data_IF_361224646563
#
_entry.id   IF_361224646563
#
_cell.length_a   1.000
_cell.length_b   1.000
_cell.length_c   1.000
_cell.angle_alpha   90.00
_cell.angle_beta   90.00
_cell.angle_gamma   90.00
#
_symmetry.space_group_name_H-M   'P 1'
#
loop_
_entity.id
_entity.type
_entity.pdbx_description
1 polymer ?
#
# COMPACT_ATOMS: atom_id res chain seq x y z
N UNK A 1 -45.86 27.52 -47.17
CA UNK A 1 -45.76 28.09 -46.02
C UNK A 1 -44.71 27.17 -44.61
N UNK A 2 -44.17 26.80 -44.63
CA UNK A 2 -42.94 27.34 -44.06
C UNK A 2 -43.63 27.31 -42.24
N UNK A 3 -43.26 26.82 -40.78
CA UNK A 3 -40.99 26.48 -40.93
C UNK A 3 -41.52 25.02 -40.21
N UNK A 4 -40.78 24.40 -40.47
CA UNK A 4 -39.39 23.96 -39.67
C UNK A 4 -39.24 24.47 -37.93
N UNK A 5 -38.53 23.12 -37.57
CA UNK A 5 -38.16 23.44 -36.05
C UNK A 5 -38.89 22.46 -34.67
N UNK A 6 -39.09 21.43 -35.04
CA UNK A 6 -39.31 20.95 -33.41
C UNK A 6 -37.74 20.18 -33.40
N UNK A 7 -37.07 21.13 -32.65
CA UNK A 7 -35.50 20.37 -32.47
C UNK A 7 -34.86 19.01 -32.77
N UNK A 8 -34.55 18.48 -33.17
CA UNK A 8 -33.40 17.20 -32.89
C UNK A 8 -32.18 18.01 -32.49
N UNK A 9 -32.76 17.84 -31.00
CA UNK A 9 -31.61 18.39 -29.86
C UNK A 9 -31.45 16.89 -28.43
N UNK A 10 -32.31 16.41 -28.46
CA UNK A 10 -32.57 15.21 -27.53
C UNK A 10 -32.17 13.74 -27.90
N UNK A 11 -32.08 13.71 -29.23
CA UNK A 11 -31.43 12.19 -29.71
C UNK A 11 -30.31 11.98 -30.43
N UNK A 12 -29.13 13.31 -30.09
CA UNK A 12 -27.70 13.28 -30.69
C UNK A 12 -27.06 13.91 -29.69
N UNK A 13 -27.28 13.72 -28.57
CA UNK A 13 -26.04 14.25 -27.35
C UNK A 13 -25.65 13.14 -26.00
N UNK A 14 -24.57 12.62 -26.67
CA UNK A 14 -23.53 11.46 -25.96
C UNK A 14 -23.98 10.02 -25.34
N UNK A 15 -24.62 9.18 -26.31
CA UNK A 15 -23.68 7.92 -26.11
C UNK A 15 -22.68 7.81 -24.77
N UNK A 16 -22.58 8.38 -23.64
CA UNK A 16 -21.46 8.29 -22.71
C UNK A 16 -22.50 8.51 -21.56
N UNK A 17 -23.54 7.42 -21.46
CA UNK A 17 -24.30 7.03 -20.33
C UNK A 17 -23.12 6.25 -19.78
N UNK A 18 -22.21 6.48 -19.22
CA UNK A 18 -21.34 5.23 -18.55
C UNK A 18 -21.78 5.49 -17.14
N UNK A 19 -23.13 4.84 -17.01
CA UNK A 19 -23.38 4.87 -16.16
C UNK A 19 -22.16 3.96 -15.32
N UNK A 20 -22.15 5.22 -14.23
CA UNK A 20 -21.17 4.27 -13.09
C UNK A 20 -21.67 2.96 -13.03
N UNK A 21 -20.74 2.15 -13.34
CA UNK A 21 -21.44 0.57 -12.47
C UNK A 21 -21.17 0.80 -11.16
N UNK A 22 -22.40 0.77 -10.95
CA UNK A 22 -22.73 0.65 -8.94
C UNK A 22 -21.80 0.14 -7.99
N UNK A 23 -20.91 0.95 -7.96
CA UNK A 23 -19.36 0.81 -7.35
C UNK A 23 -20.52 0.69 -6.20
N UNK A 24 -20.54 -0.70 -5.92
CA UNK A 24 -20.85 -1.62 -4.55
C UNK A 24 -19.87 -0.96 -3.60
N UNK A 25 -20.29 -0.55 -2.13
CA UNK A 25 -19.34 0.12 -1.36
C UNK A 25 -18.80 -1.20 -0.73
N UNK A 26 -17.57 -1.51 -1.61
CA UNK A 26 -16.82 -2.58 -1.07
C UNK A 26 -16.47 -2.20 0.35
N UNK A 27 -16.77 -2.91 1.06
CA UNK A 27 -16.30 -2.90 2.69
C UNK A 27 -14.91 -3.38 2.55
N UNK A 28 -14.07 -2.30 2.30
CA UNK A 28 -12.75 -2.75 2.07
C UNK A 28 -11.99 -2.44 3.43
N UNK A 29 -11.10 -3.54 3.97
CA UNK A 29 -10.22 -3.31 5.34
C UNK A 29 -9.02 -2.74 4.32
N UNK A 30 -8.55 -1.96 6.23
CA UNK A 30 -7.12 -1.41 5.80
C UNK A 30 -5.78 -2.00 6.24
N UNK A 31 -4.91 -2.05 6.15
CA UNK A 31 -3.67 -2.50 6.56
C UNK A 31 -2.91 -1.44 6.94
N UNK A 32 -1.90 -1.92 8.62
CA UNK A 32 -1.07 -0.76 9.12
C UNK A 32 -0.14 -1.64 9.92
N UNK A 33 1.18 -1.45 9.51
CA UNK A 33 2.01 -2.21 10.39
C UNK A 33 2.85 -0.85 11.51
N UNK A 34 3.01 -1.45 12.73
CA UNK A 34 3.61 -0.88 13.79
C UNK A 34 4.96 -1.73 13.98
N UNK A 35 6.05 -1.01 14.57
CA UNK A 35 6.41 0.72 14.69
C UNK A 35 6.12 1.38 13.09
N UNK A 36 6.70 0.62 12.11
CA UNK A 36 7.03 1.24 10.93
C UNK A 36 7.06 -0.46 10.14
N UNK A 37 6.80 0.15 8.22
CA UNK A 37 6.91 -0.60 7.62
C UNK A 37 8.21 -0.81 6.89
N UNK A 38 8.96 -0.31 7.32
CA UNK A 38 10.57 -0.17 6.97
C UNK A 38 11.37 -0.68 8.27
N UNK A 39 11.60 -1.98 8.49
CA UNK A 39 12.54 -2.80 9.91
C UNK A 39 13.37 -3.38 9.46
N UNK A 40 15.01 -3.14 10.21
CA UNK A 40 15.99 -3.81 10.56
C UNK A 40 16.18 -5.32 10.39
N UNK A 41 16.89 -6.17 9.72
CA UNK A 41 17.12 -7.45 9.69
C UNK A 41 17.15 -7.73 11.14
N UNK A 42 16.79 -9.07 11.59
CA UNK A 42 16.40 -9.63 12.93
C UNK A 42 15.34 -8.78 13.85
N UNK A 43 14.66 -7.44 13.27
CA UNK A 43 13.94 -6.81 14.35
C UNK A 43 12.54 -7.58 13.92
N UNK A 44 11.53 -6.58 14.61
CA UNK A 44 10.04 -7.36 14.52
C UNK A 44 9.01 -5.92 13.89
N UNK A 45 7.76 -6.30 13.64
CA UNK A 45 6.95 -5.90 13.01
C UNK A 45 5.31 -6.54 13.21
N UNK A 46 4.72 -5.53 14.02
CA UNK A 46 3.04 -6.25 13.92
C UNK A 46 2.57 -5.65 12.81
N UNK A 47 1.86 -6.30 11.89
CA UNK A 47 0.80 -5.87 10.45
C UNK A 47 -0.49 -6.03 11.55
N UNK A 48 -1.42 -4.96 11.46
CA UNK A 48 -2.37 -4.83 11.82
C UNK A 48 -3.36 -4.23 10.87
N UNK A 49 -4.37 -5.48 10.78
CA UNK A 49 -5.56 -5.13 10.06
C UNK A 49 -7.01 -4.42 10.45
N UNK A 50 -7.44 -3.59 9.89
CA UNK A 50 -8.46 -2.44 10.37
C UNK A 50 -9.62 -2.33 9.44
N UNK A 51 -10.70 -2.36 10.23
CA UNK A 51 -11.96 -2.02 9.39
C UNK A 51 -12.82 -0.66 9.13
N UNK A 52 -12.96 0.55 8.14
CA UNK A 52 -13.49 1.62 7.93
C UNK A 52 -15.04 1.62 7.90
N UNK A 53 -15.45 0.69 8.95
CA UNK A 53 -16.94 1.75 9.05
C UNK A 53 -17.71 0.92 9.77
N UNK A 54 -17.89 1.27 10.85
CA UNK A 54 -19.01 0.54 12.23
C UNK A 54 -20.47 -0.12 11.81
N UNK A 55 -20.58 -1.01 10.83
CA UNK A 55 -21.92 -1.85 10.83
C UNK A 55 -21.73 -3.40 10.98
N UNK A 56 -20.52 -3.93 10.78
CA UNK A 56 -19.79 -5.49 10.85
C UNK A 56 -18.57 -5.44 11.34
N UNK A 57 -18.62 -6.04 12.65
CA UNK A 57 -17.12 -6.84 13.47
C UNK A 57 -16.74 -7.17 12.42
N UNK A 58 -15.47 -7.74 11.51
CA UNK A 58 -15.49 -8.85 11.80
C UNK A 58 -14.63 -9.50 12.27
N UNK A 59 -15.02 -11.01 11.99
CA UNK A 59 -14.88 -11.96 13.39
C UNK A 59 -12.91 -12.89 12.90
N UNK A 60 -12.85 -12.54 11.40
CA UNK A 60 -11.83 -13.06 11.42
C UNK A 60 -10.82 -12.30 10.23
N UNK A 61 -9.48 -12.16 10.43
CA UNK A 61 -8.71 -11.68 9.14
C UNK A 61 -7.84 -12.87 8.67
N UNK A 62 -7.39 -12.55 7.56
CA UNK A 62 -6.50 -13.30 7.06
C UNK A 62 -4.78 -12.42 6.48
N UNK A 63 -4.06 -12.71 6.67
CA UNK A 63 -3.03 -11.74 6.13
C UNK A 63 -2.16 -13.06 4.68
N UNK A 64 -2.09 -12.31 3.62
CA UNK A 64 -1.49 -12.68 2.65
C UNK A 64 -0.11 -12.08 2.36
N UNK A 65 0.57 -12.43 1.56
CA UNK A 65 1.69 -11.68 0.64
C UNK A 65 1.68 -12.10 -0.87
N UNK A 66 1.93 -11.12 -1.51
CA UNK A 66 1.90 -11.08 -3.13
C UNK A 66 2.92 -11.73 -3.70
N UNK A 67 3.46 -13.34 -3.17
CA UNK A 67 4.43 -13.90 -3.36
C UNK A 67 4.48 -14.80 -4.62
N UNK A 68 2.76 -14.69 -5.15
CA UNK A 68 2.41 -15.70 -6.17
C UNK A 68 1.65 -16.97 -5.98
N UNK A 69 1.81 -17.09 -4.05
CA UNK A 69 0.99 -17.97 -3.67
C UNK A 69 -0.09 -17.10 -2.83
N UNK A 70 -1.39 -17.22 -3.01
CA UNK A 70 -2.52 -16.82 -2.51
C UNK A 70 -2.62 -17.27 -0.75
N UNK A 71 -1.84 -17.73 -0.47
CA UNK A 71 -1.24 -18.89 0.74
C UNK A 71 -0.82 -17.91 2.10
N UNK A 72 -2.35 -18.21 3.06
CA UNK A 72 -2.21 -17.41 4.16
C UNK A 72 -0.37 -17.57 5.02
N UNK A 73 -0.33 -16.75 5.21
CA UNK A 73 0.98 -16.53 5.91
C UNK A 73 0.82 -16.74 7.21
N UNK A 74 0.15 -17.47 8.00
CA UNK A 74 -0.12 -17.69 9.33
C UNK A 74 -1.62 -18.64 8.83
N UNK A 75 -1.39 -19.74 8.99
CA UNK A 75 -2.72 -20.80 8.78
C UNK A 75 -2.76 -21.11 10.30
N UNK A 76 -4.14 -20.94 10.22
CA UNK A 76 -5.17 -20.79 11.74
C UNK A 76 -4.85 -19.81 12.59
N UNK A 77 -4.24 -18.63 12.38
CA UNK A 77 -4.48 -17.57 12.79
C UNK A 77 -5.77 -16.54 12.02
N UNK A 78 -6.55 -17.16 12.35
CA UNK A 78 -7.94 -16.57 11.57
C UNK A 78 -8.85 -15.60 12.76
N UNK A 79 -8.40 -15.87 13.48
CA UNK A 79 -9.25 -14.93 14.57
C UNK A 79 -8.64 -13.57 15.31
N UNK A 80 -7.02 -12.84 14.49
CA UNK A 80 -6.26 -12.18 14.88
C UNK A 80 -6.35 -10.85 14.05
N UNK A 81 -6.90 -9.41 14.55
CA UNK A 81 -6.34 -8.45 13.79
C UNK A 81 -4.84 -7.96 13.56
N UNK A 82 -4.13 -8.56 14.46
CA UNK A 82 -2.47 -8.33 14.54
C UNK A 82 -1.92 -9.35 14.23
N UNK A 83 -0.57 -9.35 13.01
CA UNK A 83 0.16 -10.56 13.21
C UNK A 83 1.32 -9.86 13.60
N UNK A 84 2.59 -10.63 14.55
CA UNK A 84 3.58 -10.13 14.80
C UNK A 84 4.23 -11.34 13.92
N UNK A 85 5.29 -10.17 12.91
CA UNK A 85 6.38 -11.05 12.67
C UNK A 85 7.60 -10.71 12.55
N UNK A 86 8.52 -11.68 13.06
CA UNK A 86 10.14 -11.36 13.43
C UNK A 86 10.71 -13.05 13.81
N UNK A 87 11.59 -12.59 14.36
CA UNK A 87 12.89 -11.85 13.63
C UNK A 87 12.58 -12.15 12.07
N UNK A 88 12.74 -10.78 11.78
CA UNK A 88 12.35 -10.37 10.18
C UNK A 88 13.98 -10.78 9.33
N UNK A 89 14.19 -11.17 8.32
CA UNK A 89 14.83 -11.63 7.13
C UNK A 89 14.05 -10.94 5.44
N UNK A 90 15.73 -10.89 4.80
CA UNK A 90 15.46 -10.32 3.64
C UNK A 90 14.22 -11.32 3.15
N UNK A 91 13.75 -12.60 3.02
CA UNK A 91 12.88 -13.19 2.71
C UNK A 91 11.45 -12.47 3.07
N UNK A 92 11.01 -11.70 3.95
CA UNK A 92 10.20 -11.17 4.44
C UNK A 92 9.54 -9.93 3.93
N UNK A 93 10.56 -9.76 3.14
CA UNK A 93 10.20 -8.38 2.63
C UNK A 93 9.18 -8.63 1.02
N UNK A 94 8.31 -7.57 1.33
CA UNK A 94 7.00 -7.27 0.35
C UNK A 94 6.25 -6.85 0.51
N UNK A 95 5.13 -7.13 -0.49
CA UNK A 95 3.74 -6.52 -0.51
C UNK A 95 2.53 -7.31 0.12
N UNK A 96 2.35 -7.04 0.93
CA UNK A 96 0.78 -8.23 2.01
C UNK A 96 -0.27 -7.03 2.16
N UNK A 97 -1.31 -7.85 2.19
CA UNK A 97 -2.87 -7.49 1.91
C UNK A 97 -3.35 -7.79 3.36
N UNK A 98 -4.17 -7.52 3.65
CA UNK A 98 -5.52 -8.50 4.69
C UNK A 98 -6.98 -8.42 3.78
N UNK A 99 -7.71 -9.26 4.35
CA UNK A 99 -9.10 -9.33 4.08
C UNK A 99 -9.88 -9.94 5.35
N UNK A 100 -11.19 -9.73 5.44
CA UNK A 100 -11.53 -10.07 6.37
C UNK A 100 -12.90 -10.85 6.28
N UNK A 101 -13.09 -11.73 7.33
CA UNK A 101 -14.57 -12.64 7.21
C UNK A 101 -15.80 -11.88 7.71
N UNK A 102 -16.99 -12.12 7.57
CA UNK A 102 -18.11 -11.53 8.11
C UNK A 102 -18.52 -12.76 9.34
N UNK A 103 -19.05 -11.74 10.62
CA UNK A 103 -19.43 -12.62 11.34
C UNK A 103 -21.00 -13.88 11.41
N UNK A 104 -21.41 -13.37 10.08
CA UNK A 104 -22.57 -14.18 10.11
C UNK A 104 -22.14 -15.39 9.01
N UNK A 105 -21.51 -14.73 8.06
CA UNK A 105 -21.05 -15.99 6.84
C UNK A 105 -19.39 -16.21 6.89
N UNK A 106 -18.82 -16.65 7.34
CA UNK A 106 -17.60 -16.60 7.36
C UNK A 106 -17.12 -17.14 6.26
N UNK A 107 -17.90 -17.68 5.09
CA UNK A 107 -17.73 -17.50 3.86
C UNK A 107 -17.61 -16.82 2.96
N UNK A 108 -18.02 -15.98 3.67
CA UNK A 108 -18.14 -14.83 2.45
C UNK A 108 -16.99 -13.71 3.14
N UNK A 109 -16.00 -13.13 2.11
CA UNK A 109 -14.72 -12.63 2.48
C UNK A 109 -15.10 -10.93 2.11
N UNK A 110 -14.47 -9.97 2.93
CA UNK A 110 -13.70 -8.81 2.20
C UNK A 110 -13.43 -8.54 0.71
N UNK A 111 -13.33 -7.41 0.40
CA UNK A 111 -12.26 -6.91 -0.68
C UNK A 111 -10.71 -6.90 -0.16
N UNK A 112 -9.93 -7.50 -0.37
CA UNK A 112 -8.69 -7.20 -0.32
C UNK A 112 -7.83 -5.85 0.04
N UNK A 113 -7.64 -5.38 1.54
CA UNK A 113 -6.75 -4.23 1.54
C UNK A 113 -5.86 -3.32 0.87
N UNK A 114 -5.81 -2.19 0.76
CA UNK A 114 -5.10 -1.76 0.04
C UNK A 114 -2.97 -2.39 0.20
N UNK A 115 -2.85 -2.41 -0.70
CA UNK A 115 -1.06 -3.51 -0.59
C UNK A 115 0.01 -2.34 0.63
N UNK A 116 0.59 -3.24 1.41
CA UNK A 116 1.36 -2.79 2.66
C UNK A 116 2.71 -2.88 2.29
N UNK A 117 3.52 -2.37 1.55
CA UNK A 117 4.92 -2.84 1.38
C UNK A 117 6.08 -2.73 2.47
N UNK A 118 6.47 -4.06 3.29
CA UNK A 118 7.03 -4.26 4.23
C UNK A 118 8.84 -4.47 3.61
N UNK A 119 9.78 -3.23 4.38
CA UNK A 119 11.15 -3.03 3.47
C UNK A 119 12.15 -3.48 4.50
N UNK A 120 12.70 -4.35 4.23
CA UNK A 120 13.96 -5.14 5.01
C UNK A 120 15.37 -4.11 4.65
N UNK A 121 15.68 -3.35 6.34
CA UNK A 121 16.94 -2.47 5.92
C UNK A 121 17.74 -3.54 6.95
N UNK A 122 19.59 -3.18 6.36
CA UNK A 122 20.28 -3.81 7.54
C UNK A 122 20.97 -4.47 6.39
N UNK A 123 20.40 -5.14 5.26
CA UNK A 123 21.15 -5.94 4.16
C UNK A 123 22.64 -5.66 4.01
N UNK A 124 22.61 -4.40 3.73
CA UNK A 124 23.72 -3.86 2.84
C UNK A 124 24.28 -3.18 3.74
N UNK A 125 25.91 -3.03 3.48
CA UNK A 125 26.50 -2.13 4.39
C UNK A 125 25.80 -0.85 4.05
N UNK A 126 25.65 0.37 5.51
CA UNK A 126 25.50 1.60 5.40
C UNK A 126 26.23 2.62 4.09
N UNK A 127 25.46 3.43 3.37
CA UNK A 127 25.92 4.29 2.66
C UNK A 127 26.12 5.21 2.62
N UNK A 128 27.30 6.28 2.60
CA UNK A 128 28.04 7.16 2.76
C UNK A 128 27.01 8.46 2.03
N UNK A 129 26.35 9.70 2.65
CA UNK A 129 25.87 10.49 2.37
C UNK A 129 26.51 12.15 2.38
N UNK A 130 26.34 12.91 1.33
CA UNK A 130 27.56 14.08 1.10
C UNK A 130 27.04 15.31 0.69
N UNK A 131 26.54 16.09 1.29
CA UNK A 131 25.78 17.50 0.56
C UNK A 131 26.25 18.91 0.55
N UNK A 132 26.30 18.99 -0.48
CA UNK A 132 27.69 20.10 -1.43
C UNK A 132 26.39 21.43 -1.80
N UNK A 133 26.78 22.16 -1.63
CA UNK A 133 28.36 22.87 -0.73
C UNK A 133 28.31 22.59 0.71
N UNK A 134 27.32 22.19 1.32
CA UNK A 134 27.33 22.09 3.06
C UNK A 134 25.36 21.34 3.03
N UNK A 135 25.84 21.31 4.32
CA UNK A 135 24.03 20.61 4.75
C UNK A 135 22.92 22.20 5.04
N UNK A 136 23.54 23.00 5.38
CA UNK A 136 22.86 24.51 5.50
C UNK A 136 23.19 25.47 4.11
N UNK A 137 22.07 25.45 3.46
CA UNK A 137 22.01 26.79 2.59
C UNK A 137 20.60 27.87 2.62
N UNK A 138 20.73 28.64 2.14
CA UNK A 138 19.50 29.63 2.22
C UNK A 138 18.55 29.27 1.26
N UNK A 139 17.02 29.54 1.88
CA UNK A 139 16.09 29.51 0.90
C UNK A 139 15.92 29.74 -0.49
N UNK A 140 15.60 28.46 -1.53
CA UNK A 140 15.88 28.70 -2.86
C UNK A 140 17.18 28.49 -3.42
N UNK A 141 17.96 28.52 -2.53
CA UNK A 141 19.30 27.69 -2.78
C UNK A 141 19.30 26.16 -3.13
N UNK A 142 20.09 25.73 -4.59
CA UNK A 142 19.78 24.38 -4.82
C UNK A 142 21.09 23.29 -3.91
N UNK A 143 20.65 22.82 -3.48
CA UNK A 143 21.95 21.46 -2.49
C UNK A 143 22.01 20.11 -3.42
N UNK A 144 23.55 19.42 -3.81
CA UNK A 144 23.45 18.69 -4.27
C UNK A 144 24.24 17.39 -4.00
N UNK A 145 22.60 16.59 -3.20
CA UNK A 145 22.69 14.95 -2.72
C UNK A 145 23.86 13.92 -3.10
N UNK A 146 24.87 13.63 -2.63
CA UNK A 146 26.41 12.53 -3.35
C UNK A 146 25.66 11.53 -2.23
N UNK A 147 25.34 10.88 -3.00
CA UNK A 147 25.24 9.14 -2.14
C UNK A 147 26.16 8.00 -2.96
N UNK A 148 26.96 7.66 -1.70
CA UNK A 148 28.48 6.32 -2.37
C UNK A 148 28.01 5.48 -1.61
N UNK A 149 28.32 4.04 -2.03
CA UNK A 149 27.71 2.74 -1.48
C UNK A 149 29.88 1.88 -1.87
N UNK A 150 29.74 0.86 -0.95
CA UNK A 150 30.86 -0.11 -1.34
C UNK A 150 30.02 -1.39 -2.64
N UNK A 151 29.31 -1.25 -2.59
CA UNK A 151 28.40 -2.45 -2.99
C UNK A 151 28.72 -2.43 -4.80
N UNK A 152 29.27 -1.73 -4.94
CA UNK A 152 29.25 -1.17 -7.06
C UNK A 152 29.78 0.29 -6.77
N UNK A 153 30.60 0.71 -7.00
CA UNK A 153 31.25 1.98 -7.23
C UNK A 153 29.93 2.97 -8.03
N UNK A 154 29.25 3.53 -7.41
CA UNK A 154 28.11 3.73 -7.67
C UNK A 154 27.80 5.37 -7.24
N UNK A 155 28.43 6.27 -7.06
CA UNK A 155 28.16 7.20 -6.68
C UNK A 155 26.39 8.16 -7.39
N UNK A 156 26.03 8.43 -6.68
CA UNK A 156 24.32 8.63 -7.03
C UNK A 156 24.53 10.46 -6.76
N UNK A 157 24.34 11.12 -7.96
CA UNK A 157 23.86 12.76 -7.40
C UNK A 157 22.06 12.69 -7.48
N UNK A 158 21.50 13.10 -6.70
CA UNK A 158 20.49 13.98 -6.69
C UNK A 158 20.86 15.20 -6.07
N UNK A 159 19.72 16.15 -6.97
CA UNK A 159 19.85 17.90 -7.10
C UNK A 159 18.38 18.10 -6.42
N UNK A 160 18.53 18.68 -5.03
CA UNK A 160 16.91 19.50 -4.35
C UNK A 160 16.97 20.49 -4.77
N UNK A 161 16.22 21.80 -5.16
CA UNK A 161 16.14 22.85 -4.94
C UNK A 161 14.86 23.26 -3.80
#
# INVERSE_FOLDING_TARGET
>A
MSLMVVSVACVGFFLIQTTCPHTGGQDKTSLSARPSALVPQGGHVTLRCHYRRGLYNFTNFTLYKDDRSHVPIFPGRIFQESFLMGPVTPADAGTYRCRGSYPHSPTEWSALSEPLAIMVTGVHKKPSLLALPGPLVKSGETVTLQCSSDTVLSTSFCTVR
#
